data_IF_931205920347
#
_entry.id   IF_931205920347
#
_cell.length_a   1.000
_cell.length_b   1.000
_cell.length_c   1.000
_cell.angle_alpha   90.00
_cell.angle_beta   90.00
_cell.angle_gamma   90.00
#
_symmetry.space_group_name_H-M   'P 1'
#
loop_
_entity.id
_entity.type
_entity.pdbx_description
1 polymer ?
#
# COMPACT_ATOMS: atom_id res chain seq x y z
N UNK A 1 21.40 -9.05 -10.61
CA UNK A 1 19.94 -9.01 -9.91
C UNK A 1 20.12 -7.93 -8.71
N UNK A 2 19.18 -7.34 -9.33
CA UNK A 2 19.10 -6.61 -7.65
C UNK A 2 18.74 -7.49 -6.40
N UNK A 3 19.40 -7.45 -5.33
CA UNK A 3 19.16 -8.67 -4.26
C UNK A 3 17.69 -7.79 -4.14
N UNK A 4 16.69 -8.85 -3.91
CA UNK A 4 15.62 -7.89 -3.09
C UNK A 4 15.85 -7.69 -1.55
N UNK A 5 15.47 -6.45 -1.26
CA UNK A 5 15.63 -5.95 -0.01
C UNK A 5 14.70 -6.88 1.30
N UNK A 6 15.67 -7.11 2.42
CA UNK A 6 14.73 -8.09 3.76
C UNK A 6 13.43 -7.09 4.44
N UNK A 7 12.35 -7.79 4.48
CA UNK A 7 11.62 -6.65 5.27
C UNK A 7 11.24 -7.05 6.57
N UNK A 8 10.78 -6.58 7.84
CA UNK A 8 10.62 -6.73 8.67
C UNK A 8 8.60 -6.37 8.85
N UNK A 9 7.51 -7.46 8.83
CA UNK A 9 6.46 -7.41 8.54
C UNK A 9 6.00 -7.26 10.35
N UNK A 10 5.66 -6.22 10.54
CA UNK A 10 4.52 -5.93 12.14
C UNK A 10 3.57 -5.40 12.21
N UNK A 11 2.48 -6.34 12.81
CA UNK A 11 1.05 -6.33 12.64
C UNK A 11 0.32 -5.74 13.94
N UNK A 12 -0.28 -4.57 13.94
CA UNK A 12 -1.44 -4.20 14.91
C UNK A 12 -2.55 -5.42 15.18
N UNK A 13 -2.39 -6.29 15.74
CA UNK A 13 -3.49 -7.45 15.72
C UNK A 13 -4.52 -7.43 16.16
N UNK A 14 -4.59 -5.67 17.24
CA UNK A 14 -5.94 -5.93 17.64
C UNK A 14 -6.65 -4.77 16.83
N UNK A 15 -6.01 -3.93 16.07
CA UNK A 15 -6.72 -2.81 14.85
C UNK A 15 -6.89 -3.27 14.07
N UNK A 16 -6.05 -4.22 13.54
CA UNK A 16 -6.36 -4.94 11.94
C UNK A 16 -7.18 -6.33 12.15
N UNK A 17 -7.70 -6.59 11.00
CA UNK A 17 -8.29 -7.58 10.94
C UNK A 17 -7.53 -8.95 10.04
N UNK A 18 -8.03 -10.02 10.77
CA UNK A 18 -6.83 -11.17 10.30
C UNK A 18 -7.71 -11.23 8.55
N UNK A 19 -8.52 -11.27 8.26
CA UNK A 19 -9.09 -11.55 6.62
C UNK A 19 -8.41 -10.66 5.88
N UNK A 20 -7.50 -9.59 6.34
CA UNK A 20 -6.11 -9.21 5.40
C UNK A 20 -5.08 -9.94 5.03
N UNK A 21 -5.10 -10.50 5.98
CA UNK A 21 -3.25 -11.29 5.74
C UNK A 21 -2.93 -12.23 4.46
N UNK A 22 -3.93 -12.40 3.80
CA UNK A 22 -3.47 -13.14 2.77
C UNK A 22 -3.08 -11.52 1.90
N UNK A 23 -4.43 -10.69 1.69
CA UNK A 23 -3.59 -9.42 1.04
C UNK A 23 -2.69 -8.79 1.82
N UNK A 24 -1.96 -8.92 2.68
CA UNK A 24 -0.91 -8.02 3.36
C UNK A 24 0.16 -8.61 2.71
N UNK A 25 0.58 -10.49 2.62
CA UNK A 25 1.43 -10.67 1.90
C UNK A 25 1.54 -10.81 0.46
N UNK A 26 0.63 -10.76 -0.05
CA UNK A 26 0.82 -10.55 -1.60
C UNK A 26 1.00 -8.89 -1.87
N UNK A 27 0.51 -8.58 -1.38
CA UNK A 27 1.26 -6.92 -1.66
C UNK A 27 2.58 -6.87 -1.38
N UNK A 28 2.88 -7.18 -0.03
CA UNK A 28 4.54 -7.17 0.34
C UNK A 28 5.16 -7.50 -0.13
N UNK A 29 5.28 -9.24 -0.81
CA UNK A 29 5.86 -9.61 -2.12
C UNK A 29 6.39 -9.13 -2.97
N UNK A 30 5.75 -7.80 -3.44
CA UNK A 30 6.24 -7.15 -4.73
C UNK A 30 7.25 -6.14 -3.98
N UNK A 31 7.43 -6.10 -2.93
CA UNK A 31 8.70 -4.72 -2.46
C UNK A 31 9.91 -5.56 -1.62
N UNK A 32 9.98 -7.21 -1.23
CA UNK A 32 10.89 -7.34 -0.93
C UNK A 32 10.73 -8.89 -0.21
N UNK A 33 11.54 -9.37 0.28
CA UNK A 33 11.44 -10.67 1.11
C UNK A 33 11.27 -10.38 2.48
N UNK A 34 10.20 -11.16 3.45
CA UNK A 34 9.92 -10.92 4.59
C UNK A 34 10.87 -11.95 5.35
N UNK A 35 11.11 -12.04 6.09
CA UNK A 35 12.47 -12.27 7.26
C UNK A 35 11.62 -11.99 8.45
N UNK A 36 11.12 -11.55 8.86
CA UNK A 36 10.66 -11.12 9.98
C UNK A 36 8.66 -11.20 10.08
N UNK A 37 8.18 -11.85 10.73
CA UNK A 37 6.59 -11.81 10.76
C UNK A 37 6.43 -11.57 11.85
N UNK A 38 5.53 -10.34 12.80
CA UNK A 38 5.64 -10.78 14.18
C UNK A 38 4.38 -10.15 14.25
N UNK A 39 3.04 -10.41 15.11
CA UNK A 39 1.61 -9.82 15.46
C UNK A 39 2.00 -9.67 16.62
N UNK A 40 1.31 -8.01 16.79
CA UNK A 40 1.13 -8.22 18.31
C UNK A 40 -0.32 -7.22 19.33
N UNK A 41 -0.57 -8.05 20.17
CA UNK A 41 -2.15 -8.20 20.44
C UNK A 41 -1.78 -9.30 21.82
N UNK A 42 -3.36 -8.56 22.67
CA UNK A 42 -3.95 -9.86 23.55
C UNK A 42 -4.38 -11.02 22.87
N UNK A 43 -3.94 -11.79 22.68
CA UNK A 43 -4.39 -13.49 22.24
C UNK A 43 -5.37 -14.08 23.25
N UNK A 44 -5.37 -13.73 24.72
CA UNK A 44 -5.84 -13.84 25.64
C UNK A 44 -7.55 -13.81 24.63
N UNK A 45 -7.66 -12.47 24.11
CA UNK A 45 -8.61 -11.98 23.42
C UNK A 45 -9.85 -12.68 22.65
N UNK A 46 -11.36 -12.38 22.26
CA UNK A 46 -11.84 -13.06 21.79
C UNK A 46 -11.79 -12.66 20.05
N UNK A 47 -11.60 -11.47 20.29
CA UNK A 47 -10.70 -10.08 18.72
C UNK A 47 -10.08 -11.49 18.16
N UNK A 48 -9.03 -12.23 19.00
CA UNK A 48 -7.83 -12.32 18.39
C UNK A 48 -7.93 -14.14 17.99
N UNK A 49 -8.93 -14.29 18.20
CA UNK A 49 -9.11 -15.74 17.81
C UNK A 49 -9.16 -16.05 16.34
N UNK A 50 -8.96 -14.99 15.18
CA UNK A 50 -9.01 -14.88 13.94
C UNK A 50 -7.72 -15.00 13.25
N UNK A 51 -7.07 -14.55 13.93
CA UNK A 51 -5.55 -14.62 14.23
C UNK A 51 -5.07 -15.93 14.05
N UNK A 52 -5.08 -16.22 15.69
CA UNK A 52 -4.58 -18.31 16.42
C UNK A 52 -4.76 -18.95 15.01
N UNK A 53 -5.69 -18.79 14.51
CA UNK A 53 -5.44 -20.04 13.21
C UNK A 53 -4.67 -20.05 11.93
N UNK A 54 -4.44 -18.40 12.19
CA UNK A 54 -3.33 -18.11 10.88
C UNK A 54 -1.52 -17.81 11.09
N UNK A 55 -1.84 -18.31 12.18
CA UNK A 55 -0.06 -17.97 13.02
C UNK A 55 0.73 -19.30 12.36
N UNK A 56 0.01 -20.24 12.40
CA UNK A 56 1.58 -21.69 11.62
C UNK A 56 1.30 -21.81 10.34
N UNK A 57 0.65 -21.47 9.86
CA UNK A 57 -0.07 -21.21 8.21
C UNK A 57 1.16 -20.29 7.77
N UNK A 58 1.45 -19.23 8.22
CA UNK A 58 1.72 -18.05 7.57
C UNK A 58 3.40 -17.61 8.33
N UNK A 59 3.35 -18.89 9.28
CA UNK A 59 4.97 -18.71 9.98
C UNK A 59 4.71 -17.12 10.61
N UNK A 60 3.72 -16.60 11.37
CA UNK A 60 3.80 -15.65 11.80
C UNK A 60 3.71 -15.92 13.49
N UNK A 61 4.46 -14.87 14.28
CA UNK A 61 5.20 -14.76 15.97
C UNK A 61 4.21 -13.93 16.25
N UNK A 62 3.33 -14.54 17.18
CA UNK A 62 2.40 -13.91 18.16
C UNK A 62 3.38 -13.20 19.29
N UNK A 63 3.53 -11.99 19.33
CA UNK A 63 3.73 -10.67 20.27
C UNK A 63 2.69 -11.23 21.50
N UNK A 64 2.57 -11.65 22.76
CA UNK A 64 1.60 -11.62 23.47
C UNK A 64 1.95 -10.43 24.36
N UNK A 65 0.80 -9.32 24.56
CA UNK A 65 0.68 -8.73 25.91
C UNK A 65 -0.53 -8.82 26.47
N UNK A 66 -0.28 -8.98 27.84
CA UNK A 66 -1.36 -8.36 28.73
C UNK A 66 -1.48 -7.44 28.72
N UNK A 67 -3.02 -6.81 28.85
CA UNK A 67 -3.66 -5.42 29.12
C UNK A 67 -3.99 -5.60 30.11
N UNK A 68 -3.09 -5.36 31.44
CA UNK A 68 -3.20 -4.91 32.60
C UNK A 68 -4.12 -3.88 33.20
N UNK A 69 -4.55 -2.90 32.33
CA UNK A 69 -5.55 -2.04 32.78
C UNK A 69 -5.87 -1.76 31.60
N UNK A 70 -7.74 -1.06 31.56
CA UNK A 70 -8.36 -0.79 30.34
C UNK A 70 -7.74 0.55 29.78
N UNK A 71 -7.22 0.63 28.58
CA UNK A 71 -6.96 2.08 27.75
C UNK A 71 -5.05 2.26 27.55
N UNK A 72 -4.60 0.96 27.84
CA UNK A 72 -2.91 0.90 28.19
C UNK A 72 -3.00 -0.26 26.67
N UNK A 73 -1.79 1.21 25.72
CA UNK A 73 -1.55 0.69 24.57
C UNK A 73 0.07 -0.40 24.71
N UNK A 74 -0.22 -1.43 25.43
CA UNK A 74 0.96 -2.34 25.27
C UNK A 74 1.31 -3.25 24.57
N UNK A 75 0.22 -3.13 23.36
CA UNK A 75 0.89 -4.18 21.86
C UNK A 75 1.63 -2.84 21.39
N UNK A 76 1.03 -1.69 21.39
CA UNK A 76 1.82 -0.27 20.62
C UNK A 76 2.88 -0.29 21.10
N UNK A 77 3.31 -0.17 22.70
CA UNK A 77 4.72 -0.11 23.27
C UNK A 77 5.57 -1.15 22.48
N UNK A 78 5.05 -2.34 22.36
CA UNK A 78 5.65 -3.60 22.40
C UNK A 78 6.06 -3.96 20.85
N UNK A 79 5.25 -3.31 20.17
CA UNK A 79 6.06 -2.87 18.68
C UNK A 79 6.61 -2.25 18.61
N UNK A 80 6.37 -0.81 19.01
CA UNK A 80 7.28 0.26 19.09
C UNK A 80 9.09 -0.43 19.10
N UNK A 81 9.07 -1.08 20.58
CA UNK A 81 10.42 -1.52 21.09
C UNK A 81 11.34 -2.19 20.29
N UNK A 82 9.97 -3.70 20.01
CA UNK A 82 10.73 -4.41 19.06
C UNK A 82 10.70 -4.03 17.36
N UNK A 83 10.35 -3.35 16.32
CA UNK A 83 10.75 -2.45 15.80
C UNK A 83 12.11 -1.65 15.41
N UNK A 84 12.36 -1.12 16.87
CA UNK A 84 13.85 -0.41 16.93
C UNK A 84 14.81 -1.57 17.15
N UNK A 85 14.48 -2.78 17.93
CA UNK A 85 15.41 -3.77 18.43
C UNK A 85 15.48 -4.34 16.42
N UNK A 86 14.74 -5.13 15.87
CA UNK A 86 14.92 -5.17 14.80
C UNK A 86 16.14 -4.16 14.06
N UNK A 87 15.44 -2.74 14.18
CA UNK A 87 16.16 -1.78 13.54
C UNK A 87 17.81 -2.19 13.77
N UNK A 88 18.19 -1.71 15.58
CA UNK A 88 19.83 -2.14 15.13
C UNK A 88 20.45 -3.42 15.38
N UNK A 89 19.78 -4.63 15.21
CA UNK A 89 20.18 -5.68 14.41
C UNK A 89 21.16 -5.49 13.02
N UNK A 90 20.69 -4.63 12.35
CA UNK A 90 20.77 -4.39 10.58
C UNK A 90 21.04 -5.57 9.95
N UNK A 91 19.95 -6.25 10.12
CA UNK A 91 19.79 -7.20 9.28
C UNK A 91 18.88 -7.41 8.48
N UNK A 92 18.16 -6.13 8.34
CA UNK A 92 17.15 -5.97 7.07
C UNK A 92 17.40 -4.29 6.79
N UNK A 93 16.16 -4.06 5.43
CA UNK A 93 16.66 -3.06 4.83
C UNK A 93 15.03 -2.22 4.98
N UNK A 94 14.10 -2.75 5.25
CA UNK A 94 12.77 -2.57 5.37
C UNK A 94 11.91 -2.63 6.17
N UNK A 95 10.65 -2.35 6.55
CA UNK A 95 9.93 -2.46 7.33
C UNK A 95 8.16 -2.35 6.96
N UNK A 96 7.38 -3.02 6.88
CA UNK A 96 6.21 -3.08 6.69
C UNK A 96 5.32 -2.90 8.27
N UNK A 97 4.68 -2.01 8.75
CA UNK A 97 3.84 -1.60 9.61
C UNK A 97 2.65 -1.54 9.05
N UNK A 98 1.68 -2.93 9.51
CA UNK A 98 0.25 -2.93 9.43
C UNK A 98 -0.76 -2.25 10.56
N UNK A 99 -1.14 -1.00 10.56
CA UNK A 99 -2.04 -0.26 11.47
C UNK A 99 -2.68 0.97 11.34
N UNK A 100 -3.66 1.04 11.77
CA UNK A 100 -4.38 2.55 11.03
C UNK A 100 -3.97 3.58 12.51
N UNK A 101 -3.51 3.17 13.46
CA UNK A 101 -3.04 4.13 14.43
C UNK A 101 -2.40 4.95 14.07
N UNK A 102 -2.47 5.98 14.33
CA UNK A 102 -1.39 7.90 14.34
C UNK A 102 -0.41 7.69 15.25
N UNK A 103 -0.80 6.87 16.40
CA UNK A 103 0.47 7.12 17.12
C UNK A 103 2.26 6.31 16.66
N UNK A 104 1.69 4.97 15.57
CA UNK A 104 3.12 4.63 14.76
C UNK A 104 3.67 5.61 13.68
N UNK A 105 3.27 7.11 13.99
CA UNK A 105 3.53 8.07 12.65
C UNK A 105 5.19 8.44 13.27
N UNK A 106 5.40 8.45 14.45
CA UNK A 106 6.67 8.85 14.73
C UNK A 106 7.56 7.62 14.48
N UNK A 107 7.50 6.18 14.93
CA UNK A 107 8.08 5.12 14.65
C UNK A 107 8.47 5.51 13.29
N UNK A 108 7.26 5.55 12.28
CA UNK A 108 7.63 5.12 11.20
C UNK A 108 8.42 6.42 10.76
N UNK A 109 8.72 7.53 10.98
CA UNK A 109 9.09 8.76 10.79
C UNK A 109 10.83 8.68 11.06
N UNK A 110 11.06 7.87 12.54
CA UNK A 110 12.34 7.19 12.96
C UNK A 110 12.76 6.07 12.23
N UNK A 111 12.20 5.29 11.40
CA UNK A 111 12.76 4.31 10.89
C UNK A 111 13.49 5.08 9.06
N UNK A 112 12.47 5.78 8.76
CA UNK A 112 13.25 6.44 7.41
C UNK A 112 14.37 7.27 7.86
N UNK A 113 13.94 8.54 8.82
CA UNK A 113 15.30 8.63 9.01
C UNK A 113 16.42 7.75 9.58
N UNK A 114 16.28 6.51 9.93
CA UNK A 114 17.59 5.72 9.50
C UNK A 114 17.78 4.79 8.49
N UNK A 115 17.26 5.58 7.23
CA UNK A 115 17.97 5.23 5.91
C UNK A 115 16.23 3.71 5.88
N UNK A 116 15.34 3.31 6.37
CA UNK A 116 14.78 2.11 6.22
C UNK A 116 13.86 2.66 5.28
N UNK A 117 13.49 1.54 4.01
CA UNK A 117 12.42 1.69 3.51
C UNK A 117 11.10 1.30 4.51
N UNK A 118 9.65 2.12 4.13
CA UNK A 118 9.08 1.80 5.18
C UNK A 118 7.73 1.89 4.68
N UNK A 119 6.92 1.02 4.58
CA UNK A 119 5.80 0.39 4.12
C UNK A 119 4.80 0.09 5.14
N UNK A 120 3.60 1.53 4.90
CA UNK A 120 2.21 1.34 5.47
C UNK A 120 1.00 0.77 5.17
N UNK A 121 0.30 0.05 5.75
CA UNK A 121 -0.50 -0.87 5.45
C UNK A 121 -1.53 -0.41 6.47
N UNK A 122 -2.94 0.09 6.11
CA UNK A 122 -4.13 0.31 7.19
C UNK A 122 -5.20 0.31 6.02
N UNK A 123 -6.35 0.40 7.18
CA UNK A 123 -7.90 1.21 6.23
C UNK A 123 -7.63 2.25 5.60
N UNK A 124 -9.11 2.44 4.77
CA UNK A 124 -9.13 3.94 4.28
C UNK A 124 -9.19 5.18 5.28
N UNK A 125 -10.12 5.13 6.73
CA UNK A 125 -9.94 5.70 7.74
C UNK A 125 -8.72 5.93 8.01
N UNK A 126 -7.54 5.69 7.85
CA UNK A 126 -6.27 6.26 8.17
C UNK A 126 -5.75 7.31 8.24
N UNK A 127 -5.30 8.09 9.38
CA UNK A 127 -4.89 9.59 9.02
C UNK A 127 -4.50 9.66 7.76
N UNK A 128 -4.32 11.28 7.23
CA UNK A 128 -3.28 11.35 6.50
C UNK A 128 -1.72 11.62 6.93
N UNK A 129 -1.66 12.04 8.29
CA UNK A 129 -0.41 12.13 8.72
C UNK A 129 0.46 10.73 8.76
N UNK A 130 -0.28 9.66 8.87
CA UNK A 130 0.39 8.37 8.83
C UNK A 130 0.67 7.93 7.77
N UNK A 131 -0.40 8.32 6.60
CA UNK A 131 -0.37 7.89 5.47
C UNK A 131 0.97 8.28 4.43
N UNK A 132 1.27 9.53 4.98
CA UNK A 132 2.20 10.38 4.22
C UNK A 132 3.18 10.11 4.75
N UNK A 133 3.87 10.07 6.27
CA UNK A 133 4.93 9.56 6.31
C UNK A 133 5.90 8.34 6.08
N UNK A 134 4.90 7.61 5.14
CA UNK A 134 6.12 6.39 4.99
C UNK A 134 6.30 6.81 3.27
N UNK A 135 7.31 5.56 2.55
CA UNK A 135 7.64 5.68 1.42
C UNK A 135 6.40 4.84 1.03
N UNK A 136 5.67 4.49 1.27
CA UNK A 136 4.66 3.83 0.20
C UNK A 136 3.28 3.79 1.34
N UNK A 137 2.11 4.14 1.39
CA UNK A 137 1.02 3.74 2.04
C UNK A 137 0.13 2.74 0.94
N UNK A 138 -0.46 1.41 1.94
CA UNK A 138 -1.48 0.77 0.94
C UNK A 138 -2.85 0.47 2.16
N UNK A 139 -3.92 0.91 0.87
CA UNK A 139 -5.39 0.45 1.56
C UNK A 139 -6.08 -0.98 1.59
N UNK A 140 -5.67 -1.39 2.60
CA UNK A 140 -6.19 -2.73 2.99
C UNK A 140 -7.60 -3.39 2.13
N UNK A 141 -8.77 -2.47 2.67
CA UNK A 141 -9.70 -2.79 2.78
C UNK A 141 -10.19 -2.23 1.34
N UNK A 142 -9.30 -1.66 0.49
CA UNK A 142 -9.99 -1.26 -0.95
C UNK A 142 -9.26 -2.39 -1.59
N UNK A 143 -7.85 -2.85 -1.40
CA UNK A 143 -7.41 -4.21 -2.34
C UNK A 143 -8.14 -5.35 -2.01
N UNK A 144 -8.36 -5.53 -0.80
CA UNK A 144 -9.53 -6.65 -0.06
C UNK A 144 -10.95 -6.63 -1.01
N UNK A 145 -11.18 -5.46 -1.12
CA UNK A 145 -12.50 -5.31 -1.80
C UNK A 145 -12.38 -5.77 -3.43
N UNK A 146 -11.18 -5.73 -4.39
CA UNK A 146 -10.75 -5.87 -5.51
C UNK A 146 -10.48 -7.63 -5.86
N UNK A 147 -9.97 -7.60 -4.64
CA UNK A 147 -9.74 -9.88 -5.01
C UNK A 147 -10.81 -10.09 -4.50
N UNK A 148 -12.03 -9.86 -3.48
CA UNK A 148 -13.03 -10.58 -3.46
C UNK A 148 -13.16 -10.44 -4.76
N UNK A 149 -13.72 -9.71 -5.33
CA UNK A 149 -14.33 -9.76 -6.78
C UNK A 149 -13.90 -10.50 -7.64
N UNK A 150 -12.19 -10.62 -7.84
CA UNK A 150 -12.26 -11.36 -9.37
C UNK A 150 -12.12 -12.78 -8.50
N UNK A 151 -11.74 -12.68 -7.51
CA UNK A 151 -12.30 -14.53 -6.49
C UNK A 151 -13.99 -15.03 -7.13
N UNK A 152 -14.60 -13.87 -7.00
CA UNK A 152 -16.34 -14.30 -7.14
C UNK A 152 -16.31 -14.62 -8.88
N UNK A 153 -15.99 -13.32 -9.48
CA UNK A 153 -15.78 -13.72 -11.50
C UNK A 153 -14.99 -14.99 -12.09
N UNK A 154 -14.26 -15.73 -10.92
CA UNK A 154 -13.69 -16.83 -11.50
C UNK A 154 -14.24 -18.43 -11.24
N UNK A 155 -14.91 -17.97 -10.04
CA UNK A 155 -16.02 -19.49 -9.81
C UNK A 155 -17.46 -18.94 -10.27
N UNK A 156 -17.69 -19.50 -11.96
CA UNK A 156 -18.67 -19.16 -12.58
C UNK A 156 -19.91 -20.50 -11.81
N UNK A 157 -20.07 -20.58 -10.82
CA UNK A 157 -20.86 -21.40 -10.58
C UNK A 157 -21.59 -21.25 -9.20
N UNK A 158 -21.16 -19.92 -8.59
CA UNK A 158 -21.79 -18.84 -7.73
C UNK A 158 -22.96 -18.55 -8.45
N UNK A 159 -23.90 -18.41 -8.06
CA UNK A 159 -24.81 -17.16 -8.38
C UNK A 159 -24.37 -16.03 -7.50
N UNK A 160 -23.76 -14.97 -8.39
CA UNK A 160 -23.72 -13.48 -7.98
C UNK A 160 -25.21 -12.98 -7.02
N UNK A 161 -24.81 -13.24 -5.90
CA UNK A 161 -25.48 -11.94 -4.69
C UNK A 161 -25.37 -10.39 -4.80
N UNK A 162 -26.14 -9.86 -5.34
CA UNK A 162 -26.11 -8.55 -5.53
C UNK A 162 -25.39 -7.65 -4.33
N UNK A 163 -23.99 -7.74 -4.98
CA UNK A 163 -23.69 -6.84 -4.30
C UNK A 163 -22.64 -5.74 -5.24
N UNK A 164 -24.03 -5.18 -5.99
CA UNK A 164 -23.42 -3.63 -6.91
C UNK A 164 -22.65 -2.78 -5.96
N UNK A 165 -21.55 -3.17 -5.84
CA UNK A 165 -20.88 -1.76 -5.64
C UNK A 165 -20.39 -1.16 -7.30
N UNK A 166 -21.11 -0.34 -8.00
CA UNK A 166 -20.51 -0.09 -9.15
C UNK A 166 -18.87 0.90 -8.32
N UNK A 167 -18.03 0.50 -8.80
CA UNK A 167 -16.75 1.39 -8.29
C UNK A 167 -17.43 2.82 -8.84
N UNK A 168 -17.50 4.01 -7.79
CA UNK A 168 -17.87 4.59 -8.01
C UNK A 168 -16.43 5.56 -8.54
N UNK A 169 -16.43 5.63 -9.59
CA UNK A 169 -14.94 6.86 -9.91
C UNK A 169 -15.31 7.80 -8.76
N UNK A 170 -14.60 8.13 -7.99
CA UNK A 170 -14.15 8.90 -7.22
C UNK A 170 -13.50 10.41 -7.70
N UNK A 171 -13.73 11.14 -7.69
CA UNK A 171 -13.20 13.04 -8.47
C UNK A 171 -11.49 12.57 -7.91
N UNK A 172 -10.53 12.88 -8.89
CA UNK A 172 -9.42 12.60 -8.84
C UNK A 172 -8.87 14.40 -7.88
N UNK A 173 -7.94 13.86 -6.99
CA UNK A 173 -7.67 15.00 -6.15
C UNK A 173 -7.03 16.20 -6.80
N UNK A 174 -7.24 17.80 -6.91
CA UNK A 174 -7.30 18.48 -7.83
C UNK A 174 -5.48 18.26 -7.65
N UNK A 175 -4.91 18.59 -6.29
CA UNK A 175 -3.51 18.49 -6.51
C UNK A 175 -2.60 17.54 -7.28
N UNK A 176 -3.09 16.03 -7.56
CA UNK A 176 -3.08 15.31 -7.69
C UNK A 176 -2.39 15.81 -9.41
N UNK A 177 -3.92 15.93 -9.80
CA UNK A 177 -4.44 16.50 -11.59
C UNK A 177 -2.84 17.29 -11.84
N UNK A 178 -2.90 18.35 -10.81
CA UNK A 178 -1.54 19.48 -10.88
C UNK A 178 -0.32 18.82 -10.71
N UNK A 179 0.24 18.32 -10.14
CA UNK A 179 1.10 17.55 -10.18
C UNK A 179 1.45 16.76 -11.42
N UNK A 180 0.51 15.91 -11.71
CA UNK A 180 0.52 15.83 -13.15
C UNK A 180 0.97 16.36 -14.08
N UNK A 181 0.10 17.33 -14.24
CA UNK A 181 0.75 18.35 -15.08
C UNK A 181 2.02 19.46 -15.25
N UNK A 182 2.36 19.54 -14.03
CA UNK A 182 3.84 20.23 -13.69
C UNK A 182 4.81 18.87 -14.05
N UNK A 183 4.82 17.73 -14.08
CA UNK A 183 5.35 16.47 -14.47
C UNK A 183 5.91 16.75 -15.55
N UNK A 184 4.58 16.63 -16.84
CA UNK A 184 4.02 16.63 -18.13
C UNK A 184 4.96 17.82 -18.52
N UNK A 185 5.00 19.09 -18.11
CA UNK A 185 5.96 20.31 -18.54
C UNK A 185 6.90 20.96 -17.55
N UNK A 186 7.26 20.14 -16.86
CA UNK A 186 9.34 20.23 -16.38
C UNK A 186 9.92 19.62 -17.36
N UNK A 187 9.75 18.52 -17.98
CA UNK A 187 10.63 17.79 -18.99
C UNK A 187 10.42 18.56 -20.49
N UNK A 188 11.22 19.39 -20.59
CA UNK A 188 11.64 20.42 -21.78
C UNK A 188 11.97 19.90 -22.97
N UNK A 189 12.63 18.95 -22.85
CA UNK A 189 13.84 17.78 -23.61
C UNK A 189 13.14 16.71 -24.49
N UNK A 190 12.24 16.19 -23.70
CA UNK A 190 11.23 14.99 -24.16
C UNK A 190 9.69 15.65 -23.98
N UNK A 191 9.32 15.80 -25.52
CA UNK A 191 7.95 16.15 -26.21
C UNK A 191 7.04 15.04 -25.45
N UNK A 192 7.11 14.06 -24.90
CA UNK A 192 6.42 12.67 -24.59
C UNK A 192 7.00 11.82 -23.32
N UNK A 193 6.53 11.49 -22.08
CA UNK A 193 6.90 11.41 -21.22
C UNK A 193 6.17 9.62 -21.16
N UNK A 194 7.10 8.59 -20.48
CA UNK A 194 6.74 7.33 -20.15
C UNK A 194 5.72 7.19 -19.33
N UNK A 195 4.67 6.64 -19.25
CA UNK A 195 3.46 6.53 -18.90
C UNK A 195 3.83 5.86 -17.29
N UNK A 196 4.87 4.89 -17.16
CA UNK A 196 5.51 4.41 -15.78
C UNK A 196 6.40 5.17 -15.31
N UNK A 197 7.19 6.03 -15.85
CA UNK A 197 7.87 7.61 -15.56
C UNK A 197 7.40 8.29 -14.50
N UNK A 198 5.73 8.63 -15.51
CA UNK A 198 4.83 9.68 -15.15
C UNK A 198 4.54 9.11 -13.86
N UNK A 199 4.11 8.03 -13.46
CA UNK A 199 3.64 6.99 -12.12
C UNK A 199 4.79 7.10 -11.02
N UNK A 200 5.64 6.51 -11.72
CA UNK A 200 6.85 6.84 -10.42
C UNK A 200 6.84 8.01 -9.77
N UNK A 201 7.27 9.40 -10.58
CA UNK A 201 7.32 10.52 -10.21
C UNK A 201 6.29 11.13 -9.47
N UNK A 202 4.93 10.56 -9.80
CA UNK A 202 3.83 10.75 -9.14
C UNK A 202 4.02 10.03 -7.41
N UNK A 203 3.95 8.69 -7.48
CA UNK A 203 4.06 8.02 -6.09
C UNK A 203 5.41 8.97 -5.53
N UNK A 204 6.89 9.46 -5.70
CA UNK A 204 7.27 10.11 -5.03
C UNK A 204 7.25 11.39 -4.24
N UNK A 205 5.76 12.22 -5.23
CA UNK A 205 5.52 13.45 -4.47
C UNK A 205 4.30 12.64 -3.84
N UNK A 206 3.66 11.50 -3.36
CA UNK A 206 2.61 11.03 -3.01
C UNK A 206 2.66 9.83 -2.58
N UNK A 207 3.56 9.28 -1.07
CA UNK A 207 3.38 8.27 -1.02
C UNK A 207 2.18 7.34 -0.88
N UNK A 208 1.08 8.22 -0.80
CA UNK A 208 -0.28 7.49 -0.43
C UNK A 208 -0.88 7.52 -2.07
N UNK A 209 -0.38 7.84 -3.20
CA UNK A 209 -1.20 7.60 -4.41
C UNK A 209 -1.25 6.21 -5.04
N UNK A 210 -2.24 5.89 -5.19
CA UNK A 210 -2.59 4.52 -5.41
C UNK A 210 -4.22 4.78 -6.36
N UNK A 211 -3.87 4.42 -8.22
CA UNK A 211 -5.12 4.75 -8.94
C UNK A 211 -6.26 4.24 -8.24
N UNK A 212 -5.97 2.86 -7.91
CA UNK A 212 -6.97 1.97 -7.04
C UNK A 212 -8.11 2.84 -6.07
N UNK A 213 -7.68 3.77 -5.08
CA UNK A 213 -8.30 5.01 -4.55
C UNK A 213 -8.85 5.78 -4.98
N UNK A 214 -8.77 5.81 -6.31
CA UNK A 214 -10.13 6.45 -7.39
C UNK A 214 -10.67 5.69 -8.06
N UNK A 215 -10.56 4.32 -8.06
CA UNK A 215 -11.97 3.62 -8.56
C UNK A 215 -11.32 3.10 -10.23
N UNK A 216 -10.02 3.43 -10.30
CA UNK A 216 -9.05 2.89 -11.38
C UNK A 216 -7.97 1.60 -11.64
N UNK A 217 -8.87 0.43 -12.18
CA UNK A 217 -7.76 -0.69 -12.30
C UNK A 217 -6.37 -0.53 -12.78
N UNK A 218 -6.10 0.05 -13.90
CA UNK A 218 -5.05 0.50 -14.26
C UNK A 218 -4.92 1.95 -14.09
N UNK A 219 -3.59 2.86 -14.04
CA UNK A 219 -3.00 4.09 -14.14
C UNK A 219 -3.14 4.19 -15.43
N UNK A 220 -3.33 3.88 -16.28
CA UNK A 220 -3.72 4.33 -17.87
C UNK A 220 -4.86 4.76 -17.69
N UNK A 221 -6.23 3.91 -17.58
CA UNK A 221 -7.38 4.47 -17.56
C UNK A 221 -7.41 5.83 -16.88
N UNK A 222 -6.60 6.12 -15.72
CA UNK A 222 -6.65 7.20 -14.71
C UNK A 222 -6.72 8.15 -15.64
N UNK A 223 -5.04 8.12 -16.29
CA UNK A 223 -4.88 8.97 -17.21
C UNK A 223 -6.03 9.77 -18.21
N UNK A 224 -6.60 8.60 -18.91
CA UNK A 224 -7.48 8.48 -20.08
C UNK A 224 -8.67 9.99 -19.96
N UNK A 225 -8.86 9.71 -18.44
CA UNK A 225 -9.93 10.18 -17.85
C UNK A 225 -9.75 12.36 -17.58
N UNK A 226 -8.02 12.38 -17.23
CA UNK A 226 -7.94 13.73 -17.29
C UNK A 226 -7.50 14.47 -18.30
N UNK A 227 -8.25 15.89 -18.09
CA UNK A 227 -8.39 16.75 -19.79
C UNK A 227 -7.27 16.93 -19.81
N UNK A 228 -6.71 17.75 -21.27
CA UNK A 228 -5.41 17.86 -21.42
C UNK A 228 -4.39 17.13 -21.65
N UNK A 229 -4.58 15.90 -21.76
CA UNK A 229 -3.86 14.77 -21.65
C UNK A 229 -3.89 13.90 -23.08
N UNK A 230 -2.66 13.81 -23.75
CA UNK A 230 -2.60 12.85 -24.86
C UNK A 230 -1.65 11.88 -24.71
N UNK A 231 -2.33 10.44 -25.18
CA UNK A 231 -2.14 9.09 -25.22
C UNK A 231 -1.38 8.59 -26.29
N UNK A 232 -0.33 7.96 -26.49
CA UNK A 232 0.58 7.58 -27.59
C UNK A 232 0.71 5.75 -26.80
N UNK A 233 0.32 5.21 -27.96
CA UNK A 233 0.43 3.57 -27.73
C UNK A 233 1.30 3.25 -28.56
N UNK A 234 3.01 3.09 -28.58
CA UNK A 234 3.95 2.41 -29.35
C UNK A 234 4.59 0.90 -29.13
N UNK A 235 4.85 0.35 -30.16
CA UNK A 235 5.19 -0.94 -29.89
C UNK A 235 6.18 -0.84 -29.50
N UNK A 236 6.66 -1.74 -28.22
CA UNK A 236 8.02 -2.00 -27.69
C UNK A 236 8.51 -3.46 -28.38
N UNK A 237 9.70 -3.84 -27.50
CA UNK A 237 10.11 -5.14 -28.13
C UNK A 237 9.29 -6.54 -27.62
N UNK A 238 9.35 -7.36 -28.48
CA UNK A 238 8.64 -8.91 -28.14
C UNK A 238 6.60 -8.60 -27.47
N UNK A 239 6.25 -7.51 -28.46
CA UNK A 239 5.07 -7.41 -28.86
C UNK A 239 4.05 -6.50 -27.36
N UNK A 240 5.16 -6.15 -26.31
CA UNK A 240 4.67 -4.84 -25.51
C UNK A 240 3.90 -3.54 -26.07
N UNK A 241 3.17 -3.20 -25.81
CA UNK A 241 3.06 -1.88 -25.41
C UNK A 241 3.12 -0.58 -24.82
N UNK A 242 4.24 -0.20 -25.03
CA UNK A 242 4.65 1.19 -24.10
C UNK A 242 3.68 2.24 -24.44
N UNK A 243 3.29 2.95 -23.21
CA UNK A 243 2.09 3.94 -23.38
C UNK A 243 3.32 5.15 -23.31
N UNK A 244 2.99 6.29 -23.58
CA UNK A 244 3.75 7.19 -23.30
C UNK A 244 2.64 8.80 -23.34
N UNK A 245 2.94 9.57 -22.77
CA UNK A 245 1.85 10.37 -22.57
C UNK A 245 2.64 12.12 -22.46
N UNK A 246 1.39 13.18 -23.00
CA UNK A 246 2.16 14.52 -22.97
C UNK A 246 0.82 15.07 -22.90
N UNK A 247 0.84 16.52 -22.15
CA UNK A 247 -0.14 17.69 -21.51
C UNK A 247 -0.19 18.05 -23.47
N UNK A 248 -1.64 18.55 -23.26
CA UNK A 248 -2.09 19.33 -25.17
C UNK A 248 -1.81 20.75 -24.81
N UNK A 249 -1.26 20.75 -25.62
CA UNK A 249 -0.75 22.19 -26.19
C UNK A 249 -1.87 23.32 -25.99
N UNK A 250 -2.39 24.11 -25.77
CA UNK A 250 -3.59 24.82 -26.06
C UNK A 250 -3.53 25.65 -27.90
N UNK A 251 -2.60 25.13 -28.20
CA UNK A 251 -2.68 26.08 -29.37
C UNK A 251 -2.79 25.07 -31.14
N UNK A 252 -3.11 23.35 -30.65
CA UNK A 252 -3.53 22.93 -31.58
C UNK A 252 -4.73 22.68 -32.10
#
# INVERSE_FOLDING_TARGET
MADDIKIALLIDGENVAYKYMKTILDELSVYGIVTYKRIYGDFTKSNMDGWKNLLLDNALMPIQQFNNAVGKNSADSALIIDAMDILYSGKIEGFCIVSSDSDFTKLIARLREAGMFVVTMGEEKTPKSLRKVSDKFVSLDLIYQDTVKEEEKADKNKKPERYKSRKQKRKIDTEIIADIYKILTEDIDEEWLNLSELKNRLVKLHSDFDNRNYGYDKFSYMIKDIPDIEIDERAGEGNIKIIYVKKKNKFD
#
